data_IF_526796854183
#
_entry.id   IF_526796854183
#
_cell.length_a   1.000
_cell.length_b   1.000
_cell.length_c   1.000
_cell.angle_alpha   90.00
_cell.angle_beta   90.00
_cell.angle_gamma   90.00
#
_symmetry.space_group_name_H-M   'P 1'
#
loop_
_entity.id
_entity.type
_entity.pdbx_description
1 polymer ?
#
# COMPACT_ATOMS: atom_id res chain seq x y z
N UNK A 1 8.18 -33.44 -25.68
CA UNK A 1 7.22 -32.94 -26.57
C UNK A 1 7.65 -31.51 -25.73
N UNK A 2 8.30 -30.85 -26.71
CA UNK A 2 9.01 -29.70 -25.75
C UNK A 2 7.76 -28.45 -25.21
N UNK A 3 7.57 -28.58 -24.03
CA UNK A 3 6.94 -26.76 -23.98
C UNK A 3 7.35 -25.72 -23.93
N UNK A 4 6.96 -25.12 -24.86
CA UNK A 4 6.98 -23.80 -25.72
C UNK A 4 6.79 -23.04 -24.56
N UNK A 5 7.56 -22.16 -23.70
CA UNK A 5 7.82 -21.32 -22.91
C UNK A 5 6.88 -20.22 -23.64
N UNK A 6 5.60 -19.95 -23.91
CA UNK A 6 5.57 -18.77 -24.62
C UNK A 6 6.03 -17.10 -23.38
N UNK A 7 6.80 -16.50 -24.10
CA UNK A 7 7.59 -15.63 -23.26
C UNK A 7 6.34 -14.58 -22.72
N UNK A 8 6.12 -14.52 -21.26
CA UNK A 8 4.96 -13.61 -21.13
C UNK A 8 5.22 -12.45 -22.11
N UNK A 9 4.10 -11.40 -22.42
CA UNK A 9 4.80 -10.17 -23.06
C UNK A 9 5.03 -9.53 -21.37
N UNK A 10 5.70 -8.74 -21.58
CA UNK A 10 5.77 -7.68 -20.83
C UNK A 10 5.94 -5.92 -21.32
N UNK A 11 4.92 -5.04 -20.26
CA UNK A 11 4.89 -3.90 -20.60
C UNK A 11 5.64 -2.99 -20.56
N UNK A 12 7.20 -3.13 -19.89
CA UNK A 12 7.96 -2.84 -19.59
C UNK A 12 9.38 -3.91 -19.93
N UNK A 13 10.24 -4.06 -20.46
CA UNK A 13 11.51 -4.89 -20.67
C UNK A 13 12.09 -5.46 -19.25
N UNK A 14 12.47 -6.34 -18.80
CA UNK A 14 13.31 -6.75 -17.74
C UNK A 14 14.97 -6.02 -17.53
N UNK A 15 15.41 -5.79 -16.43
CA UNK A 15 16.47 -4.69 -16.34
C UNK A 15 15.80 -3.12 -16.63
N UNK A 16 14.91 -3.03 -17.02
CA UNK A 16 14.33 -1.33 -16.97
C UNK A 16 14.47 -0.97 -15.45
N UNK A 17 14.50 0.26 -15.19
CA UNK A 17 14.47 1.10 -14.04
C UNK A 17 12.87 1.37 -13.59
N UNK A 18 12.74 1.08 -12.15
CA UNK A 18 11.46 1.06 -11.97
C UNK A 18 11.81 2.60 -10.65
N UNK A 19 10.95 3.74 -10.55
CA UNK A 19 10.96 4.16 -9.46
C UNK A 19 10.33 3.98 -8.41
N UNK A 20 10.50 3.84 -7.15
CA UNK A 20 9.65 3.01 -5.68
C UNK A 20 9.40 4.50 -5.22
N UNK A 21 8.53 5.27 -5.57
CA UNK A 21 8.53 6.17 -4.05
C UNK A 21 7.98 6.35 -2.78
N UNK A 22 8.84 6.79 -2.13
CA UNK A 22 9.05 6.17 -0.36
C UNK A 22 9.24 4.95 -0.29
N UNK A 23 10.03 4.60 -0.66
CA UNK A 23 11.05 3.36 -0.54
C UNK A 23 10.82 2.86 1.07
N UNK A 24 11.28 3.38 1.84
CA UNK A 24 11.51 3.08 3.21
C UNK A 24 10.40 2.74 3.90
N UNK A 25 9.03 3.02 3.48
CA UNK A 25 7.96 2.61 3.79
C UNK A 25 7.62 0.79 4.05
N UNK A 26 6.69 0.95 4.87
CA UNK A 26 6.65 -1.00 5.00
C UNK A 26 6.22 -1.74 3.76
N UNK A 27 4.74 -1.26 3.43
CA UNK A 27 4.64 -1.47 1.87
C UNK A 27 5.98 -1.20 0.92
N UNK A 28 5.71 -0.64 0.66
CA UNK A 28 7.38 -0.01 -0.51
C UNK A 28 8.58 -0.89 -0.06
N UNK A 29 8.63 -0.84 0.68
CA UNK A 29 9.92 -1.95 1.10
C UNK A 29 9.91 -3.37 0.29
N UNK A 30 8.40 -4.00 0.76
CA UNK A 30 8.11 -5.48 -0.15
C UNK A 30 8.08 -5.20 -1.57
N UNK A 31 7.43 -3.56 -2.23
CA UNK A 31 7.43 -3.73 -3.44
C UNK A 31 8.99 -3.92 -4.00
N UNK A 32 9.68 -2.96 -3.23
CA UNK A 32 11.19 -2.84 -4.29
C UNK A 32 11.66 -3.91 -4.25
N UNK A 33 11.91 -5.07 -3.32
CA UNK A 33 11.98 -6.30 -2.95
C UNK A 33 11.75 -7.62 -4.19
N UNK A 34 10.32 -7.20 -4.88
CA UNK A 34 9.60 -7.78 -5.58
C UNK A 34 10.01 -7.46 -6.98
N UNK A 35 10.14 -6.61 -7.16
CA UNK A 35 10.84 -5.90 -8.38
C UNK A 35 12.40 -6.51 -8.48
N UNK A 36 13.32 -6.15 -7.59
CA UNK A 36 14.58 -6.64 -7.31
C UNK A 36 14.49 -8.28 -7.92
N UNK A 37 13.96 -8.85 -6.98
CA UNK A 37 13.90 -10.65 -7.53
C UNK A 37 12.96 -10.83 -8.58
N UNK A 38 12.57 -9.95 -9.69
CA UNK A 38 12.23 -10.20 -10.54
C UNK A 38 13.25 -9.63 -11.88
N UNK A 39 14.06 -8.99 -11.77
CA UNK A 39 15.07 -8.89 -12.61
C UNK A 39 15.22 -7.26 -13.01
N UNK A 40 14.13 -6.45 -11.98
CA UNK A 40 14.44 -5.42 -12.67
C UNK A 40 15.40 -4.38 -11.71
N UNK A 41 15.81 -3.31 -11.77
CA UNK A 41 16.45 -2.10 -11.39
C UNK A 41 15.55 -1.31 -10.47
N UNK A 42 15.88 -1.06 -9.44
CA UNK A 42 14.99 0.05 -8.50
C UNK A 42 15.39 1.40 -8.13
N UNK A 43 15.29 2.30 -8.19
CA UNK A 43 15.44 3.72 -7.36
C UNK A 43 14.52 4.07 -6.36
N UNK A 44 14.81 3.64 -5.33
CA UNK A 44 13.78 4.16 -4.13
C UNK A 44 14.17 5.22 -4.05
N UNK A 45 13.45 6.31 -3.39
CA UNK A 45 13.62 7.28 -2.64
C UNK A 45 13.36 7.76 -1.37
N UNK A 46 13.70 7.90 -0.67
CA UNK A 46 14.00 8.53 0.69
C UNK A 46 13.94 9.81 1.12
N UNK A 47 13.53 10.04 2.29
CA UNK A 47 13.50 11.33 2.77
C UNK A 47 14.67 11.31 4.16
N UNK A 48 15.79 10.08 4.23
CA UNK A 48 16.42 10.28 5.16
C UNK A 48 17.21 8.99 4.90
N UNK A 49 18.81 8.89 4.56
CA UNK A 49 19.29 7.90 4.16
C UNK A 49 19.65 6.84 5.55
N UNK A 50 19.90 7.16 6.75
CA UNK A 50 19.98 7.18 7.83
C UNK A 50 18.68 5.78 8.01
N UNK A 51 17.76 6.68 8.11
CA UNK A 51 16.55 5.46 8.19
C UNK A 51 16.24 4.17 7.09
N UNK A 52 17.19 4.59 6.38
CA UNK A 52 16.87 3.63 5.43
C UNK A 52 18.42 2.58 4.87
N UNK A 53 19.18 2.59 5.81
CA UNK A 53 20.92 1.95 5.98
C UNK A 53 20.27 0.27 5.70
N UNK A 54 19.62 -0.06 6.19
CA UNK A 54 18.80 -1.70 6.24
C UNK A 54 18.83 -1.83 4.26
N UNK A 55 18.70 -1.08 3.74
CA UNK A 55 18.61 -1.30 2.13
C UNK A 55 20.22 -1.41 1.50
N UNK A 56 21.23 -1.64 2.13
CA UNK A 56 22.63 -1.95 2.26
C UNK A 56 22.92 -3.47 2.86
N UNK A 57 22.17 -3.84 3.97
CA UNK A 57 22.06 -5.31 4.25
C UNK A 57 20.89 -6.42 3.86
N UNK A 58 21.52 -7.57 4.88
CA UNK A 58 20.58 -8.60 4.73
C UNK A 58 19.85 -8.66 3.47
N UNK A 59 18.39 -9.38 3.20
CA UNK A 59 18.16 -9.51 1.94
C UNK A 59 18.35 -8.33 0.22
N UNK A 60 18.46 -7.33 0.75
CA UNK A 60 19.23 -6.44 -0.21
C UNK A 60 20.20 -5.53 -0.30
N UNK A 61 21.16 -6.06 0.40
CA UNK A 61 23.19 -6.41 0.50
C UNK A 61 23.20 -6.60 -1.38
N UNK A 62 22.81 -7.58 -1.37
CA UNK A 62 23.69 -8.30 -2.82
C UNK A 62 22.90 -7.18 -3.88
N UNK A 63 21.59 -6.97 -3.98
CA UNK A 63 21.13 -5.20 -5.29
C UNK A 63 21.35 -4.19 -4.85
N UNK A 64 22.36 -3.85 -3.62
CA UNK A 64 23.08 -2.68 -3.59
C UNK A 64 24.76 -2.44 -3.91
N UNK A 65 25.38 -4.16 -3.78
CA UNK A 65 26.59 -3.88 -3.84
C UNK A 65 26.32 -3.84 -5.36
N UNK A 66 25.47 -4.71 -6.53
CA UNK A 66 25.59 -5.17 -8.04
C UNK A 66 24.94 -3.52 -8.60
N UNK A 67 24.31 -2.71 -7.81
CA UNK A 67 24.12 -1.44 -8.32
C UNK A 67 22.62 -1.80 -9.06
N UNK A 68 21.99 -2.83 -8.60
CA UNK A 68 20.21 -2.83 -9.40
C UNK A 68 19.64 -2.24 -8.33
N UNK A 69 19.83 -1.63 -7.04
CA UNK A 69 19.09 -1.24 -5.81
C UNK A 69 20.02 0.13 -6.04
N UNK A 70 19.40 1.43 -6.10
CA UNK A 70 20.16 2.76 -5.89
C UNK A 70 18.60 3.50 -4.84
N UNK A 71 19.48 4.47 -4.01
CA UNK A 71 18.37 5.60 -3.26
C UNK A 71 18.28 6.96 -3.48
N UNK A 72 17.71 7.67 -4.16
CA UNK A 72 17.45 8.80 -4.11
C UNK A 72 16.98 9.87 -3.18
N UNK A 73 17.73 10.53 -2.86
CA UNK A 73 17.06 11.83 -1.71
C UNK A 73 16.14 12.74 -2.49
N UNK A 74 14.81 12.36 -1.57
CA UNK A 74 13.63 13.14 -1.74
C UNK A 74 13.17 13.79 -0.42
N UNK A 75 13.74 14.58 0.23
CA UNK A 75 13.45 15.21 1.71
C UNK A 75 12.29 15.48 1.97
N UNK A 76 11.71 16.40 0.96
CA UNK A 76 10.45 16.23 1.31
C UNK A 76 9.57 16.29 -0.28
N UNK A 77 8.46 15.83 -0.14
CA UNK A 77 7.74 15.26 -1.32
C UNK A 77 6.79 16.28 -1.88
N UNK A 78 6.57 17.37 -0.57
CA UNK A 78 5.51 18.37 -1.18
C UNK A 78 6.52 19.81 -1.93
N UNK A 79 7.63 19.40 -2.29
CA UNK A 79 7.93 20.77 -2.83
C UNK A 79 7.64 20.62 -4.47
N UNK A 80 7.29 21.31 -4.93
CA UNK A 80 7.27 21.63 -6.24
C UNK A 80 8.36 20.81 -7.48
N UNK A 81 8.28 19.91 -8.56
CA UNK A 81 8.93 19.39 -8.69
C UNK A 81 10.42 18.43 -7.99
N UNK A 82 10.14 18.09 -6.29
CA UNK A 82 10.92 17.14 -5.89
C UNK A 82 11.44 15.69 -6.76
N UNK A 83 10.62 15.41 -7.34
CA UNK A 83 11.14 13.93 -8.28
C UNK A 83 11.81 14.62 -9.51
N UNK A 84 12.24 15.89 -9.88
CA UNK A 84 12.67 15.89 -11.07
C UNK A 84 13.70 15.12 -11.42
N UNK A 85 15.00 14.63 -10.74
CA UNK A 85 15.91 13.70 -10.41
C UNK A 85 15.43 12.16 -10.56
N UNK A 86 14.71 12.17 -9.39
CA UNK A 86 14.51 10.90 -9.18
C UNK A 86 13.49 10.45 -10.21
N UNK A 87 12.58 10.62 -11.38
CA UNK A 87 11.97 10.09 -12.38
C UNK A 87 13.06 9.96 -14.17
N UNK A 88 14.28 10.68 -14.09
CA UNK A 88 14.92 10.39 -14.85
C UNK A 88 15.36 9.25 -15.43
N UNK A 89 14.88 8.61 -16.63
CA UNK A 89 15.62 7.48 -17.44
C UNK A 89 14.74 6.25 -16.80
N UNK A 90 13.22 6.00 -15.44
CA UNK A 90 12.99 4.84 -15.26
C UNK A 90 11.60 4.82 -16.21
N UNK A 91 11.68 3.86 -16.16
CA UNK A 91 10.52 3.06 -17.44
C UNK A 91 8.93 2.98 -16.26
N UNK A 92 8.84 3.00 -15.34
CA UNK A 92 7.61 3.28 -14.54
C UNK A 92 8.23 3.82 -13.07
N UNK A 93 6.63 4.75 -12.64
CA UNK A 93 7.10 4.94 -11.16
C UNK A 93 5.74 4.48 -10.56
N UNK A 94 6.36 3.47 -9.29
CA UNK A 94 5.28 2.73 -8.13
C UNK A 94 5.29 3.84 -6.81
N UNK A 95 4.13 5.00 -6.79
CA UNK A 95 4.20 5.72 -5.97
C UNK A 95 3.38 5.35 -4.66
N UNK A 96 4.89 4.84 -3.56
CA UNK A 96 3.66 4.83 -2.55
C UNK A 96 3.71 5.73 -1.08
N UNK A 97 4.74 6.87 -1.46
CA UNK A 97 4.58 8.15 -0.77
C UNK A 97 3.80 8.99 -0.25
N UNK A 98 3.06 9.20 0.64
CA UNK A 98 1.97 9.93 1.21
C UNK A 98 2.24 10.20 2.54
N UNK A 99 1.34 11.79 2.60
CA UNK A 99 1.11 12.36 4.02
C UNK A 99 0.33 11.42 4.50
N UNK A 100 0.35 11.29 5.76
CA UNK A 100 -0.04 10.27 7.19
C UNK A 100 0.79 10.91 8.41
N UNK A 101 -0.09 11.90 8.51
CA UNK A 101 -0.12 12.88 9.72
C UNK A 101 -1.53 12.36 10.73
N UNK A 102 -2.47 12.09 10.60
CA UNK A 102 -3.87 11.65 11.38
C UNK A 102 -3.99 13.32 12.23
N UNK A 103 -3.49 14.69 11.30
CA UNK A 103 -4.17 15.27 11.66
C UNK A 103 -5.67 15.88 11.20
N UNK A 104 -6.65 16.69 12.21
CA UNK A 104 -7.78 16.22 11.96
C UNK A 104 -7.96 17.88 11.11
N UNK A 105 -7.57 18.36 10.99
CA UNK A 105 -7.56 19.72 9.76
C UNK A 105 -7.57 19.07 7.97
N UNK A 106 -8.75 19.40 7.58
CA UNK A 106 -8.64 18.68 6.21
C UNK A 106 -7.65 19.71 5.41
N UNK A 107 -8.38 21.19 5.71
CA UNK A 107 -7.54 22.35 4.86
C UNK A 107 -5.85 22.46 5.31
N UNK A 108 -5.31 21.54 5.91
CA UNK A 108 -3.80 21.10 5.85
C UNK A 108 -3.68 19.98 5.32
N UNK A 109 -3.95 19.00 5.30
CA UNK A 109 -4.18 17.55 4.64
C UNK A 109 -4.15 17.55 3.32
N UNK A 110 -5.45 17.69 2.73
CA UNK A 110 -6.04 17.45 1.40
C UNK A 110 -5.23 18.13 0.67
N UNK A 111 -4.98 19.43 1.02
CA UNK A 111 -4.37 20.31 -0.21
C UNK A 111 -3.01 20.21 -0.37
N UNK A 112 -2.03 19.57 0.57
CA UNK A 112 -0.67 18.72 0.40
C UNK A 112 -0.82 17.38 -0.16
N UNK A 113 -1.57 16.63 0.16
CA UNK A 113 -1.55 15.55 -0.41
C UNK A 113 -2.44 15.09 -1.81
N UNK A 114 -3.25 16.12 -2.45
CA UNK A 114 -3.36 16.37 -3.63
C UNK A 114 -2.45 17.14 -4.47
N UNK A 115 -1.80 17.77 -4.12
CA UNK A 115 -0.72 18.69 -5.21
C UNK A 115 0.65 17.51 -4.70
N UNK A 116 1.01 16.98 -3.68
CA UNK A 116 2.27 16.05 -3.91
C UNK A 116 1.92 14.82 -4.69
N UNK A 117 0.92 14.54 -5.11
CA UNK A 117 0.40 13.37 -5.75
C UNK A 117 0.58 13.69 -7.29
N UNK A 118 -0.09 15.11 -7.65
CA UNK A 118 -0.41 15.83 -8.60
C UNK A 118 0.94 15.87 -9.78
N UNK A 119 2.07 17.02 -8.70
CA UNK A 119 3.10 17.23 -9.06
C UNK A 119 4.05 16.17 -9.44
N UNK A 120 3.81 15.22 -8.70
CA UNK A 120 4.65 13.62 -9.20
C UNK A 120 4.06 13.26 -10.73
N UNK A 121 2.88 13.30 -10.70
CA UNK A 121 2.50 12.90 -12.04
C UNK A 121 3.27 13.40 -13.12
N UNK A 122 2.99 15.09 -13.20
CA UNK A 122 3.46 15.97 -13.81
C UNK A 122 4.56 15.65 -14.32
N UNK A 123 5.61 15.31 -13.56
CA UNK A 123 6.99 15.33 -13.13
C UNK A 123 7.32 13.98 -14.00
N UNK A 124 6.66 12.97 -13.78
CA UNK A 124 6.63 11.69 -14.55
C UNK A 124 6.08 11.67 -16.20
N UNK A 125 4.85 12.59 -16.14
CA UNK A 125 4.47 12.96 -17.48
C UNK A 125 5.42 13.84 -18.68
N UNK A 126 6.32 14.25 -17.96
CA UNK A 126 7.14 15.16 -18.71
C UNK A 126 8.77 14.03 -18.72
N UNK A 127 8.98 12.83 -18.32
CA UNK A 127 9.98 11.86 -18.61
C UNK A 127 9.27 11.01 -19.74
N UNK A 128 9.58 10.62 -21.15
CA UNK A 128 9.28 9.83 -21.90
C UNK A 128 9.22 8.83 -21.60
N UNK A 129 10.52 8.31 -20.81
CA UNK A 129 10.85 6.96 -21.13
C UNK A 129 9.88 6.33 -20.03
N UNK A 130 8.94 6.89 -19.12
CA UNK A 130 8.18 6.79 -18.31
C UNK A 130 6.72 5.86 -18.98
N UNK A 131 6.49 4.82 -18.66
CA UNK A 131 5.61 4.13 -19.80
C UNK A 131 4.26 3.31 -18.24
N UNK A 132 4.31 3.29 -17.13
CA UNK A 132 3.74 2.97 -16.59
C UNK A 132 3.45 3.68 -15.18
N UNK A 133 2.69 3.84 -14.47
CA UNK A 133 2.31 4.47 -13.12
C UNK A 133 1.28 3.96 -12.65
N UNK A 134 1.77 3.49 -10.99
CA UNK A 134 0.92 2.86 -10.33
C UNK A 134 0.67 3.48 -8.53
N UNK A 135 -0.04 3.76 -8.77
CA UNK A 135 -0.57 4.44 -7.58
C UNK A 135 -0.83 3.92 -6.18
N UNK A 136 -0.06 3.61 -5.06
CA UNK A 136 -0.36 2.88 -3.95
C UNK A 136 -1.62 3.83 -3.03
N UNK A 137 -3.10 3.44 -3.67
CA UNK A 137 -4.24 3.77 -2.43
C UNK A 137 -4.08 3.15 -1.30
N UNK A 138 -5.45 3.24 -1.02
CA UNK A 138 -6.11 2.58 0.08
C UNK A 138 -7.37 2.15 -0.22
N UNK A 139 -8.22 1.21 0.40
CA UNK A 139 -9.20 0.84 0.88
C UNK A 139 -10.32 1.72 1.26
N UNK A 140 -9.57 2.86 1.84
CA UNK A 140 -10.44 3.74 2.88
C UNK A 140 -10.71 5.06 1.52
N UNK A 141 -10.62 4.65 0.11
CA UNK A 141 -10.74 5.58 -1.11
C UNK A 141 -12.52 5.03 -1.80
N UNK A 142 -12.67 3.76 -1.49
CA UNK A 142 -13.60 2.84 -2.13
C UNK A 142 -14.94 2.78 -0.87
N UNK A 143 -14.74 3.15 0.11
CA UNK A 143 -15.92 3.24 1.38
C UNK A 143 -15.49 3.76 3.01
N UNK A 144 -16.30 4.26 3.39
CA UNK A 144 -16.45 4.68 4.93
C UNK A 144 -15.68 3.95 5.74
N UNK A 145 -14.93 3.53 6.26
CA UNK A 145 -14.20 2.18 6.86
C UNK A 145 -14.98 2.77 8.67
N UNK A 146 -15.92 1.41 9.03
CA UNK A 146 -16.20 1.45 10.14
C UNK A 146 -17.97 2.15 10.52
N UNK A 147 -18.25 2.38 9.01
CA UNK A 147 -19.60 2.52 9.36
C UNK A 147 -20.52 1.57 8.56
N UNK A 148 -20.55 0.83 8.06
CA UNK A 148 -21.73 -0.26 7.30
C UNK A 148 -22.08 -0.41 8.56
N UNK A 149 -22.59 0.00 9.83
CA UNK A 149 -23.25 -0.62 10.50
C UNK A 149 -25.11 -1.03 10.36
N UNK A 150 -24.49 -2.68 10.45
CA UNK A 150 -26.12 -3.44 10.09
C UNK A 150 -26.39 -3.49 8.45
N UNK A 151 -26.21 -2.80 7.71
CA UNK A 151 -26.04 -2.63 5.96
C UNK A 151 -25.01 -3.53 5.58
N UNK A 152 -25.18 -4.65 4.62
CA UNK A 152 -24.70 -5.49 3.77
C UNK A 152 -23.94 -4.21 2.33
N UNK A 153 -22.94 -3.97 2.30
CA UNK A 153 -22.70 -3.05 0.70
C UNK A 153 -21.42 -3.72 -0.17
N UNK A 154 -22.15 -4.22 -0.85
CA UNK A 154 -20.74 -4.57 -1.94
C UNK A 154 -19.83 -3.70 -2.14
N UNK A 155 -18.33 -3.51 -2.36
CA UNK A 155 -17.35 -2.71 -2.42
C UNK A 155 -16.29 -3.49 -3.73
N UNK A 156 -15.98 -2.76 -5.05
CA UNK A 156 -15.63 -2.68 -5.71
C UNK A 156 -14.61 -1.44 -6.57
N UNK A 157 -14.26 -2.06 -7.38
CA UNK A 157 -13.26 -0.87 -8.14
C UNK A 157 -14.02 0.16 -8.83
N UNK A 158 -15.26 0.14 -8.71
CA UNK A 158 -16.37 1.39 -9.54
C UNK A 158 -16.75 2.34 -8.06
N UNK A 159 -16.65 2.15 -6.81
CA UNK A 159 -16.90 2.46 -5.40
C UNK A 159 -15.94 3.61 -5.17
N UNK A 160 -16.51 4.60 -4.16
CA UNK A 160 -15.80 5.96 -4.02
C UNK A 160 -16.61 6.37 -2.61
N UNK A 161 -15.60 6.41 -1.94
CA UNK A 161 -15.92 6.81 -0.38
C UNK A 161 -16.09 8.69 -0.35
N UNK A 162 -17.14 8.63 -1.10
CA UNK A 162 -17.69 10.38 -0.94
C UNK A 162 -18.22 10.78 0.09
N UNK A 163 -18.66 9.76 1.35
CA UNK A 163 -19.15 10.22 2.12
C UNK A 163 -17.52 10.53 3.26
N UNK A 164 -16.70 10.27 3.63
CA UNK A 164 -15.53 10.36 4.20
C UNK A 164 -15.07 12.52 3.81
N UNK A 165 -15.17 12.32 2.43
CA UNK A 165 -14.97 13.56 1.75
C UNK A 165 -16.30 14.75 2.54
N UNK A 166 -17.70 14.72 2.65
CA UNK A 166 -18.44 15.24 3.29
C UNK A 166 -18.55 15.58 4.74
N UNK A 167 -17.94 14.18 5.57
CA UNK A 167 -17.71 14.21 6.90
C UNK A 167 -16.13 15.29 7.31
N UNK A 168 -14.68 15.14 6.32
CA UNK A 168 -14.14 15.97 6.95
C UNK A 168 -14.70 16.99 6.82
N UNK A 169 -15.18 18.02 6.03
CA UNK A 169 -15.47 19.33 6.03
C UNK A 169 -16.75 19.34 7.03
N UNK A 170 -16.93 18.13 7.49
CA UNK A 170 -18.59 18.82 8.33
C UNK A 170 -17.92 19.91 9.79
N UNK A 171 -19.43 20.68 10.04
CA UNK A 171 -18.79 21.41 11.17
C UNK A 171 -18.47 20.70 12.50
N UNK A 172 -17.64 21.50 13.17
CA UNK A 172 -17.45 20.88 15.03
C UNK A 172 -18.54 20.51 15.62
N UNK A 173 -18.76 19.88 16.46
CA UNK A 173 -18.07 18.88 17.55
C UNK A 173 -17.36 17.60 16.80
N UNK A 174 -16.40 17.35 16.80
CA UNK A 174 -15.68 15.83 16.20
C UNK A 174 -15.15 14.77 16.68
N UNK A 175 -15.29 13.51 16.65
CA UNK A 175 -15.00 12.61 17.37
C UNK A 175 -13.34 12.76 17.25
N UNK A 176 -13.00 11.70 18.62
CA UNK A 176 -11.47 11.42 18.06
C UNK A 176 -10.95 11.24 16.55
N UNK A 177 -11.50 10.20 16.13
CA UNK A 177 -11.65 9.53 14.88
C UNK A 177 -11.28 10.81 13.81
N UNK A 178 -11.57 12.05 13.87
CA UNK A 178 -11.97 12.51 13.10
C UNK A 178 -10.41 12.91 11.99
N UNK A 179 -10.05 12.84 12.61
CA UNK A 179 -8.41 12.37 11.93
C UNK A 179 -8.02 11.62 10.70
N UNK A 180 -8.68 10.25 10.80
CA UNK A 180 -8.25 9.55 10.29
C UNK A 180 -9.53 9.33 9.06
N UNK A 181 -10.47 10.25 9.05
CA UNK A 181 -11.74 10.86 8.35
C UNK A 181 -10.98 11.58 7.23
N UNK A 182 -10.13 12.73 7.76
CA UNK A 182 -9.33 14.05 7.10
C UNK A 182 -8.69 13.01 6.06
N UNK A 183 -7.63 11.94 6.53
CA UNK A 183 -6.84 11.22 6.11
C UNK A 183 -7.44 10.33 4.83
N UNK A 184 -8.75 9.55 5.34
CA UNK A 184 -9.95 8.75 4.19
C UNK A 184 -10.00 9.95 3.06
N UNK A 185 -10.34 11.39 3.17
CA UNK A 185 -11.08 12.42 2.52
C UNK A 185 -9.48 12.90 1.25
N UNK A 186 -8.24 12.71 1.90
CA UNK A 186 -7.76 13.42 1.60
C UNK A 186 -7.31 12.23 0.29
N UNK A 187 -6.73 10.74 0.72
CA UNK A 187 -6.73 9.96 -0.49
C UNK A 187 -7.62 9.63 -1.35
N UNK A 188 -8.96 10.45 -1.09
CA UNK A 188 -10.25 10.15 -2.16
C UNK A 188 -10.42 11.47 -3.07
N UNK A 189 -9.99 12.63 -2.58
CA UNK A 189 -9.46 13.68 -3.47
C UNK A 189 -8.12 13.64 -3.98
N UNK A 190 -6.83 13.26 -3.91
CA UNK A 190 -6.02 12.85 -4.32
C UNK A 190 -6.25 11.85 -5.38
N UNK A 191 -6.35 10.63 -5.26
CA UNK A 191 -6.86 9.45 -6.16
C UNK A 191 -7.94 9.97 -7.78
N UNK A 192 -9.00 11.26 -7.00
CA UNK A 192 -10.10 11.76 -8.31
C UNK A 192 -8.97 12.50 -8.77
N UNK A 193 -7.99 13.60 -8.18
CA UNK A 193 -7.55 14.14 -8.97
C UNK A 193 -6.07 13.87 -9.88
N UNK A 194 -5.58 12.02 -9.55
CA UNK A 194 -5.25 11.54 -10.48
C UNK A 194 -6.08 11.17 -11.95
N UNK A 195 -7.35 10.95 -11.40
CA UNK A 195 -7.77 9.88 -13.02
C UNK A 195 -8.20 10.88 -13.24
N UNK A 196 -8.09 12.19 -12.87
CA UNK A 196 -9.20 13.27 -14.08
C UNK A 196 -7.53 14.00 -14.40
N UNK A 197 -6.60 14.10 -13.53
CA UNK A 197 -5.08 14.65 -14.79
C UNK A 197 -5.10 13.77 -15.52
N UNK A 198 -5.04 11.71 -15.46
CA UNK A 198 -4.50 11.28 -16.54
C UNK A 198 -5.78 11.34 -17.60
N UNK A 199 -7.21 11.45 -18.00
CA UNK A 199 -7.90 12.02 -18.73
C UNK A 199 -7.70 13.33 -19.52
N UNK A 200 -7.42 14.38 -18.52
CA UNK A 200 -7.08 15.74 -19.33
C UNK A 200 -5.48 15.68 -20.09
N UNK A 201 -4.73 15.36 -19.32
CA UNK A 201 -3.13 15.50 -19.81
C UNK A 201 -2.67 14.52 -21.05
N UNK A 202 -3.80 13.39 -20.94
CA UNK A 202 -3.31 12.37 -22.05
C UNK A 202 -1.98 11.61 -22.03
N UNK A 203 -1.14 11.34 -20.60
CA UNK A 203 0.07 11.24 -20.50
C UNK A 203 1.06 9.83 -20.68
N UNK A 204 1.92 9.77 -21.48
CA UNK A 204 2.19 8.92 -22.16
C UNK A 204 2.41 7.83 -21.17
N UNK A 205 2.12 7.34 -20.08
CA UNK A 205 1.82 6.20 -19.06
C UNK A 205 0.61 5.89 -19.46
N UNK A 206 0.25 4.60 -19.08
CA UNK A 206 -0.96 4.14 -18.23
C UNK A 206 -0.63 4.15 -17.26
N UNK A 207 -1.78 4.54 -16.16
CA UNK A 207 -2.39 4.96 -15.11
C UNK A 207 -2.99 4.00 -14.22
N UNK A 208 -2.37 3.08 -13.23
CA UNK A 208 -3.16 2.43 -11.92
C UNK A 208 -3.57 2.18 -11.02
N UNK A 209 -4.09 1.98 -10.05
CA UNK A 209 -4.36 2.42 -8.62
C UNK A 209 -4.20 0.95 -7.70
N UNK A 210 -3.78 0.59 -6.88
CA UNK A 210 -3.94 -0.52 -6.21
C UNK A 210 -4.42 -0.22 -4.68
N UNK A 211 -5.50 -0.71 -3.78
CA UNK A 211 -6.48 -0.52 -2.93
C UNK A 211 -6.33 -1.65 -1.89
N UNK A 212 -4.65 -1.46 -0.98
CA UNK A 212 -4.65 -2.60 0.32
C UNK A 212 -6.06 -2.06 1.48
N UNK A 213 -6.20 -3.03 1.86
CA UNK A 213 -6.56 -2.92 2.91
C UNK A 213 -5.88 -3.31 4.52
N UNK A 214 -6.07 -3.48 5.32
CA UNK A 214 -5.04 -3.55 6.78
C UNK A 214 -4.23 -4.66 6.33
N UNK A 215 -2.86 -4.26 6.38
CA UNK A 215 -1.34 -4.96 5.45
C UNK A 215 -0.84 -5.67 6.98
N UNK A 216 -0.60 -7.12 7.15
CA UNK A 216 0.24 -7.54 8.02
C UNK A 216 1.56 -8.72 6.83
N UNK A 217 2.27 -8.99 7.20
CA UNK A 217 3.31 -9.32 7.13
C UNK A 217 5.10 -8.93 7.49
N UNK A 218 5.76 -9.57 6.53
CA UNK A 218 7.25 -9.56 7.28
C UNK A 218 7.72 -7.77 7.18
N UNK A 219 8.11 -7.91 8.30
CA UNK A 219 9.13 -6.20 8.59
C UNK A 219 10.74 -6.41 7.90
N UNK A 220 11.11 -5.27 7.59
CA UNK A 220 12.11 -5.22 7.27
C UNK A 220 13.17 -4.62 8.28
N UNK A 221 12.44 -4.00 8.94
CA UNK A 221 12.79 -2.85 9.96
C UNK A 221 12.34 -2.47 10.85
N UNK A 222 12.43 -2.80 12.71
CA UNK A 222 11.63 -1.86 13.95
C UNK A 222 10.80 -1.09 13.28
N UNK A 223 11.26 -0.13 12.31
CA UNK A 223 10.23 1.04 11.89
C UNK A 223 9.09 1.33 11.13
N UNK A 224 9.00 -0.12 10.82
CA UNK A 224 7.98 -0.66 9.75
C UNK A 224 6.40 -0.97 10.64
N UNK A 225 7.18 -0.93 11.90
CA UNK A 225 5.98 -1.57 13.22
C UNK A 225 5.30 -0.10 13.24
N UNK A 226 5.51 1.10 12.72
CA UNK A 226 4.63 2.02 12.76
C UNK A 226 3.69 2.15 12.21
N UNK A 227 2.58 1.22 11.04
CA UNK A 227 1.75 1.11 10.32
C UNK A 227 1.19 0.39 10.97
N UNK A 228 -0.10 -0.39 10.13
CA UNK A 228 -0.81 -1.23 10.67
C UNK A 228 -0.33 -2.97 11.36
N UNK A 229 0.45 -3.09 11.04
CA UNK A 229 1.39 -3.84 11.52
C UNK A 229 2.05 -3.57 13.31
N UNK A 230 2.22 -2.26 13.28
CA UNK A 230 2.04 -2.56 14.54
C UNK A 230 1.30 -2.22 15.44
N UNK A 231 -0.11 -2.76 14.96
CA UNK A 231 -1.29 -2.94 15.86
C UNK A 231 -1.30 -4.31 16.50
N UNK A 232 -0.57 -5.16 15.36
CA UNK A 232 -0.55 -6.27 15.49
C UNK A 232 0.79 -6.39 16.58
N UNK A 233 1.90 -5.78 16.57
CA UNK A 233 2.82 -5.88 17.37
C UNK A 233 2.38 -5.61 18.96
N UNK A 234 1.51 -4.72 18.80
CA UNK A 234 1.10 -3.96 20.20
C UNK A 234 -0.18 -5.33 20.92
N UNK A 235 -0.56 -6.02 20.10
CA UNK A 235 -1.61 -7.07 20.75
C UNK A 235 -0.62 -8.37 21.25
N UNK A 236 0.53 -8.58 20.14
CA UNK A 236 1.69 -9.57 20.46
C UNK A 236 2.45 -9.02 21.75
N UNK A 237 3.04 -8.21 21.81
CA UNK A 237 3.78 -7.34 22.80
C UNK A 237 3.04 -7.09 24.28
N UNK A 238 1.68 -6.92 24.09
CA UNK A 238 0.80 -6.67 25.40
C UNK A 238 1.07 -4.66 25.79
N UNK A 239 1.21 -3.94 24.65
CA UNK A 239 1.71 -2.24 24.47
C UNK A 239 0.97 -1.57 23.47
N UNK A 240 0.94 -0.69 23.78
CA UNK A 240 0.10 0.55 23.05
C UNK A 240 -1.42 0.39 22.73
N UNK A 241 -1.87 1.05 21.82
CA UNK A 241 -3.27 1.02 21.90
C UNK A 241 -3.82 0.84 20.12
N UNK A 242 -4.94 -0.17 20.33
CA UNK A 242 -5.55 -0.70 19.01
C UNK A 242 -7.19 0.30 18.76
N UNK A 243 -7.08 0.56 17.71
CA UNK A 243 -8.93 0.96 16.96
C UNK A 243 -9.59 -0.32 17.77
N UNK A 244 -9.85 -0.41 18.72
CA UNK A 244 -10.47 -2.03 18.98
C UNK A 244 -11.68 -1.98 18.76
N UNK A 245 -12.18 -1.33 18.20
CA UNK A 245 -14.09 -0.79 17.85
C UNK A 245 -13.82 -1.49 16.13
N UNK A 246 -12.30 -1.03 15.50
CA UNK A 246 -12.50 -1.39 14.03
C UNK A 246 -12.69 -2.12 13.56
N UNK A 247 -13.52 -2.59 13.14
CA UNK A 247 -13.67 -3.99 12.17
C UNK A 247 -13.12 -4.28 10.38
N UNK A 248 -12.31 -4.63 10.23
CA UNK A 248 -11.42 -4.51 9.36
C UNK A 248 -11.15 -6.15 8.18
N UNK A 249 -10.81 -5.79 6.83
CA UNK A 249 -9.88 -6.83 6.20
C UNK A 249 -8.66 -7.00 5.93
N UNK A 250 -8.23 -8.03 6.18
CA UNK A 250 -6.53 -8.14 5.79
C UNK A 250 -5.44 -8.84 4.67
N UNK A 251 -4.91 -8.37 4.31
CA UNK A 251 -3.79 -8.86 3.15
C UNK A 251 -2.59 -8.97 3.38
N UNK A 252 -1.63 -9.75 3.28
CA UNK A 252 -0.40 -9.89 3.46
C UNK A 252 0.62 -8.82 2.45
N UNK A 253 1.78 -8.43 2.97
CA UNK A 253 2.17 -7.16 2.30
C UNK A 253 3.41 -7.72 0.95
N UNK A 254 3.37 -9.22 0.67
CA UNK A 254 3.85 -9.87 -0.27
C UNK A 254 2.80 -10.04 -1.32
N UNK A 255 1.63 -10.02 -0.99
CA UNK A 255 0.31 -10.11 -1.95
C UNK A 255 0.24 -9.00 -2.28
N UNK A 256 0.53 -8.16 -1.89
CA UNK A 256 0.07 -6.02 -2.08
C UNK A 256 1.19 -5.78 -3.00
N UNK A 257 2.81 -6.63 -2.58
CA UNK A 257 3.89 -6.09 -3.67
C UNK A 257 3.81 -6.67 -4.67
N UNK A 258 3.24 -7.76 -5.34
CA UNK A 258 2.99 -8.49 -6.26
C UNK A 258 1.76 -7.96 -6.85
N UNK A 259 1.26 -7.92 -6.70
CA UNK A 259 -0.37 -6.65 -7.14
C UNK A 259 0.49 -5.59 -7.80
N UNK A 260 1.31 -4.38 -7.09
CA UNK A 260 1.90 -3.93 -7.58
C UNK A 260 2.60 -4.02 -8.98
N UNK A 261 3.51 -5.05 -8.76
CA UNK A 261 4.45 -5.67 -9.67
C UNK A 261 3.75 -5.71 -11.11
N UNK A 262 2.42 -6.75 -10.54
CA UNK A 262 1.90 -7.42 -12.11
C UNK A 262 1.37 -5.89 -12.65
N UNK A 263 0.85 -4.25 -11.41
CA UNK A 263 -0.05 -3.66 -12.51
C UNK A 263 0.93 -2.99 -13.29
N UNK A 264 2.37 -2.90 -12.98
CA UNK A 264 3.68 -2.23 -13.78
C UNK A 264 3.45 -3.03 -14.84
N UNK A 265 4.04 -4.58 -14.46
CA UNK A 265 4.05 -5.31 -15.91
C UNK A 265 3.88 -5.94 -16.79
N UNK A 266 2.07 -5.95 -16.42
CA UNK A 266 1.41 -7.00 -17.09
C UNK A 266 0.39 -6.00 -18.39
N UNK A 267 0.60 -6.30 -19.76
CA UNK A 267 0.64 -5.09 -20.58
C UNK A 267 -1.07 -5.44 -20.64
N UNK A 268 -2.13 -6.18 -19.87
CA UNK A 268 -3.38 -6.09 -20.11
C UNK A 268 -3.67 -5.08 -18.83
N UNK A 269 -3.21 -4.93 -17.71
CA UNK A 269 -3.64 -3.88 -17.16
C UNK A 269 -3.80 -2.42 -17.17
N UNK A 270 -5.01 -2.17 -17.26
CA UNK A 270 -4.53 -0.58 -17.62
C UNK A 270 -5.90 -0.08 -17.08
N UNK A 271 -5.71 1.18 -16.65
CA UNK A 271 -6.72 2.41 -16.52
C UNK A 271 -7.48 1.58 -14.77
N UNK A 272 -6.79 0.68 -14.41
CA UNK A 272 -7.03 -0.37 -13.24
C UNK A 272 -7.33 0.21 -11.84
N UNK A 273 -8.52 -0.01 -10.75
CA UNK A 273 -8.62 0.39 -9.86
C UNK A 273 -8.42 -1.26 -8.63
N UNK A 274 -7.25 -1.32 -8.47
CA UNK A 274 -6.99 -3.36 -7.73
C UNK A 274 -6.73 -3.09 -6.39
N UNK A 275 -7.63 -4.11 -6.26
CA UNK A 275 -8.29 -4.29 -4.58
C UNK A 275 -7.20 -5.30 -4.55
N UNK A 276 -6.91 -5.38 -2.90
CA UNK A 276 -6.31 -5.97 -2.25
C UNK A 276 -6.48 -6.52 -0.81
N UNK A 277 -7.63 -7.85 -1.04
CA UNK A 277 -8.30 -7.64 0.32
C UNK A 277 -8.66 -9.54 0.17
N UNK A 278 -8.30 -10.17 1.87
CA UNK A 278 -8.02 -11.57 1.94
C UNK A 278 -9.55 -12.18 2.84
N UNK A 279 -9.28 -11.73 3.99
CA UNK A 279 -10.27 -12.14 5.63
C UNK A 279 -10.67 -11.43 5.95
N UNK A 280 -11.83 -10.97 6.68
CA UNK A 280 -12.10 -10.33 7.83
C UNK A 280 -11.97 -10.70 9.27
N UNK A 281 -11.68 -9.61 9.78
CA UNK A 281 -11.17 -10.31 10.96
C UNK A 281 -12.03 -9.11 11.71
N UNK A 282 -11.69 -9.10 13.59
CA UNK A 282 -11.60 -8.38 14.69
C UNK A 282 -10.64 -8.58 15.40
N UNK A 283 -10.14 -8.20 16.28
CA UNK A 283 -8.82 -8.02 17.08
C UNK A 283 -9.08 -9.41 18.13
N UNK A 284 -10.43 -10.23 18.18
CA UNK A 284 -10.28 -11.20 19.04
C UNK A 284 -9.89 -12.41 18.28
N UNK A 285 -10.18 -12.29 16.39
CA UNK A 285 -9.97 -13.57 15.36
C UNK A 285 -8.18 -13.49 15.85
N UNK A 286 -7.58 -12.45 15.72
CA UNK A 286 -6.34 -11.94 15.83
C UNK A 286 -5.62 -12.06 17.09
N UNK A 287 -6.23 -12.37 18.34
CA UNK A 287 -5.57 -13.06 19.47
C UNK A 287 -6.07 -14.43 19.53
N UNK A 288 -6.66 -14.94 19.20
CA UNK A 288 -6.78 -16.18 18.78
C UNK A 288 -6.00 -17.14 17.72
N UNK A 289 -5.61 -16.10 17.18
CA UNK A 289 -4.59 -16.40 15.58
C UNK A 289 -3.13 -16.40 16.86
N UNK A 290 -2.84 -15.71 17.36
CA UNK A 290 -1.96 -15.56 18.14
C UNK A 290 -1.33 -16.49 19.19
N UNK A 291 -2.64 -16.74 20.07
CA UNK A 291 -2.72 -18.17 20.79
C UNK A 291 -2.20 -19.50 20.38
N UNK A 292 -2.60 -19.72 19.13
CA UNK A 292 -2.71 -20.95 18.65
C UNK A 292 -1.21 -21.17 18.03
N UNK A 293 -0.28 -19.38 17.43
CA UNK A 293 0.83 -19.62 16.73
C UNK A 293 2.03 -19.44 18.24
N UNK A 294 1.66 -19.43 19.24
CA UNK A 294 2.62 -19.11 20.68
C UNK A 294 1.77 -19.91 21.71
N UNK A 295 1.81 -21.08 22.08
CA UNK A 295 0.33 -21.41 23.04
C UNK A 295 1.88 -21.31 24.54
N UNK A 296 2.91 -21.26 24.44
CA UNK A 296 3.81 -20.72 25.48
C UNK A 296 3.62 -19.44 25.96
N UNK A 297 3.14 -18.47 25.22
CA UNK A 297 2.83 -16.57 25.59
C UNK A 297 1.60 -16.99 26.31
N UNK A 298 2.02 -15.85 27.49
CA UNK A 298 0.36 -15.22 27.80
C UNK A 298 0.25 -14.01 27.06
N UNK A 299 -1.24 -13.88 26.43
CA UNK A 299 -1.77 -12.97 25.89
C UNK A 299 -2.72 -12.56 26.80
N UNK A 300 -3.14 -11.27 26.63
CA UNK A 300 -4.01 -9.99 27.16
C UNK A 300 -5.59 -11.23 26.84
N UNK A 301 -6.90 -10.81 27.61
CA UNK A 301 -8.15 -11.32 27.57
C UNK A 301 -8.56 -10.76 26.19
N UNK A 302 -9.94 -11.54 25.98
CA UNK A 302 -10.49 -10.95 24.68
C UNK A 302 -10.96 -9.25 24.99
N UNK A 303 -11.28 -8.52 23.96
CA UNK A 303 -11.46 -7.07 24.06
C UNK A 303 -12.97 -7.16 23.59
N UNK A 304 -13.49 -6.71 25.07
CA UNK A 304 -14.85 -6.61 25.39
C UNK A 304 -15.66 -5.58 24.04
N UNK A 305 -16.90 -6.33 23.37
CA UNK A 305 -17.61 -5.41 22.75
C UNK A 305 -16.97 -5.05 21.45
N UNK A 306 -16.00 -6.13 20.70
CA UNK A 306 -15.38 -5.77 19.54
C UNK A 306 -16.48 -6.34 18.80
N UNK A 307 -17.29 -6.96 19.08
CA UNK A 307 -18.25 -7.19 17.84
C UNK A 307 -18.02 -7.98 16.77
N UNK A 308 -19.35 -8.30 16.25
CA UNK A 308 -19.21 -9.57 15.10
C UNK A 308 -18.01 -8.78 13.65
N UNK A 309 -17.74 -10.10 12.74
CA UNK A 309 -16.56 -9.57 11.68
C UNK A 309 -17.58 -8.23 10.71
N UNK A 310 -16.80 -7.86 9.90
CA UNK A 310 -17.25 -6.76 8.96
C UNK A 310 -18.57 -7.39 7.93
N UNK A 311 -18.71 -6.48 7.36
CA UNK A 311 -20.59 -6.94 6.77
C UNK A 311 -20.02 -6.53 5.60
N UNK A 312 -19.57 -6.01 5.26
CA UNK A 312 -19.24 -5.64 3.57
C UNK A 312 -18.42 -6.80 2.42
N UNK A 313 -18.86 -6.79 1.37
CA UNK A 313 -18.52 -8.05 0.92
C UNK A 313 -17.45 -7.02 -0.04
N UNK A 314 -15.96 -7.29 -0.33
CA UNK A 314 -15.27 -6.74 -0.95
C UNK A 314 -14.67 -7.24 -2.27
N UNK A 315 -14.79 -7.29 -3.62
CA UNK A 315 -14.82 -7.41 -5.06
C UNK A 315 -13.51 -7.43 -5.21
N UNK A 316 -12.07 -8.47 -4.66
CA UNK A 316 -10.93 -8.42 -4.80
C UNK A 316 -10.23 -9.24 -5.95
N UNK A 317 -11.45 -9.90 -7.22
CA UNK A 317 -10.89 -11.01 -8.02
C UNK A 317 -10.12 -10.79 -8.93
N UNK A 318 -10.10 -9.41 -9.35
CA UNK A 318 -9.09 -8.81 -9.97
C UNK A 318 -7.55 -9.02 -9.04
N UNK A 319 -7.00 -8.66 -8.42
CA UNK A 319 -6.30 -8.47 -7.54
C UNK A 319 -5.89 -10.63 -7.19
N UNK A 320 -6.51 -10.83 -7.39
CA UNK A 320 -6.37 -12.76 -6.91
C UNK A 320 -6.12 -13.22 -8.33
N UNK A 321 -6.77 -12.74 -9.52
CA UNK A 321 -6.23 -13.28 -11.18
C UNK A 321 -5.20 -12.74 -11.21
N UNK A 322 -4.30 -11.16 -10.58
CA UNK A 322 -2.95 -10.90 -10.71
C UNK A 322 -2.05 -11.81 -10.17
N UNK A 323 -2.85 -11.93 -8.46
CA UNK A 323 -1.29 -12.91 -7.81
C UNK A 323 -1.41 -14.56 -8.61
N UNK A 324 -2.53 -15.08 -8.87
CA UNK A 324 -2.36 -16.24 -9.77
C UNK A 324 -1.52 -16.92 -10.92
N UNK A 325 -1.40 -15.23 -12.06
CA UNK A 325 -1.01 -15.40 -13.06
C UNK A 325 0.75 -14.95 -12.92
N UNK A 326 1.01 -14.32 -12.00
CA UNK A 326 2.41 -13.50 -11.61
C UNK A 326 3.16 -14.09 -10.62
N UNK A 327 2.53 -15.02 -9.35
CA UNK A 327 3.13 -15.43 -7.98
C UNK A 327 2.86 -16.96 -8.85
N UNK A 328 1.90 -17.52 -9.67
CA UNK A 328 1.61 -19.46 -9.18
C UNK A 328 0.85 -19.27 -8.06
N UNK A 329 -0.19 -18.24 -7.01
CA UNK A 329 -0.67 -19.07 -5.80
C UNK A 329 -1.69 -18.38 -5.92
N UNK A 330 -2.80 -18.55 -4.52
CA UNK A 330 -3.71 -17.47 -4.16
C UNK A 330 -2.91 -16.54 -2.99
N UNK A 331 -3.76 -16.14 -2.47
CA UNK A 331 -3.70 -15.12 -0.81
C UNK A 331 -3.32 -15.40 -0.12
N UNK A 332 -2.40 -15.35 0.38
CA UNK A 332 -1.72 -15.79 1.89
C UNK A 332 -2.51 -15.44 2.73
N UNK A 333 -2.67 -16.30 3.77
CA UNK A 333 -3.92 -16.43 4.81
C UNK A 333 -3.92 -15.84 6.21
N UNK A 334 -4.18 -15.26 7.07
CA UNK A 334 -3.94 -14.29 7.71
C UNK A 334 -2.84 -14.70 9.23
N UNK A 335 -3.45 -16.08 9.16
CA UNK A 335 -2.48 -16.72 10.51
C UNK A 335 -1.03 -16.68 9.86
N UNK A 336 -0.40 -17.20 8.54
CA UNK A 336 0.27 -16.84 8.00
C UNK A 336 1.26 -15.40 8.34
N UNK A 337 0.53 -14.54 7.49
CA UNK A 337 0.56 -13.11 7.94
C UNK A 337 1.08 -12.76 9.02
N UNK A 338 0.01 -12.82 10.54
CA UNK A 338 0.81 -12.87 11.60
C UNK A 338 2.21 -13.35 12.09
N UNK A 339 2.20 -14.66 11.80
CA UNK A 339 3.40 -15.26 12.24
C UNK A 339 4.82 -14.53 11.69
N UNK A 340 4.49 -14.38 9.89
CA UNK A 340 5.67 -13.56 9.36
C UNK A 340 5.72 -12.45 9.75
N UNK A 341 4.67 -12.07 10.46
CA UNK A 341 4.75 -9.83 10.52
C UNK A 341 5.67 -10.07 12.55
N UNK A 342 5.26 -10.64 13.47
CA UNK A 342 6.25 -11.58 14.85
C UNK A 342 7.58 -11.94 14.65
N UNK A 343 7.54 -12.78 14.02
CA UNK A 343 8.71 -13.52 13.57
C UNK A 343 9.92 -12.66 12.73
N UNK A 344 9.70 -11.41 12.41
CA UNK A 344 10.39 -10.72 11.55
C UNK A 344 10.97 -9.75 12.39
N UNK A 345 10.26 -9.34 13.55
CA UNK A 345 11.32 -8.63 14.32
C UNK A 345 11.64 -9.27 15.84
N UNK A 346 11.21 -10.36 16.03
CA UNK A 346 11.39 -10.93 16.82
C UNK A 346 12.16 -12.10 17.12
#
# INVERSE_FOLDING_TARGET
MGSTFVSQALAIPKGSLVLVAGASSYIATSIVLEFLNNGYRVRGTVRNRAKAAYFYEGVFEKYAQDGTLELADVPDMAVPGAYKDAVKDVAAVVNVAAVVTMDPDPEKVIPATVSSLTDLLRTAAAERSVKRFVQCSTIGTLYRIGTTAGKHVTINQASWNDEAVGEAYSPPPHGPEHGFVVYQASKVLAEKAAWKFVEEEKPGFVFNTVHPVTVFGPLYTKSHASSSAGWLMSLYDGTGTLPEKLKLTHVNVKDVAVVHYAAVVDPDVKGQRIITSVEKYNWNTVLDSLRRSYPDRKFRDDIPDVGGLPNETIDADLGLSLLKKWAGRGWIPMDQSIRETVESVV
#
